data_IF_576581782716
#
_entry.id   IF_576581782716
#
_cell.length_a   1.000
_cell.length_b   1.000
_cell.length_c   1.000
_cell.angle_alpha   90.00
_cell.angle_beta   90.00
_cell.angle_gamma   90.00
#
_symmetry.space_group_name_H-M   'P 1'
#
loop_
_entity.id
_entity.type
_entity.pdbx_description
1 polymer ?
#
# COMPACT_ATOMS: atom_id res chain seq x y z
N UNK A 1 2.90 12.53 62.95
CA UNK A 1 3.32 11.37 61.86
C UNK A 1 2.49 11.74 60.41
N UNK A 2 3.14 12.63 60.02
CA UNK A 2 2.77 12.98 59.08
C UNK A 2 3.51 13.64 57.79
N UNK A 3 5.36 13.78 58.20
CA UNK A 3 6.32 14.37 57.47
C UNK A 3 6.87 13.18 56.33
N UNK A 4 6.58 11.62 57.26
CA UNK A 4 7.09 10.66 55.98
C UNK A 4 5.84 10.55 55.21
N UNK A 5 5.09 10.22 55.18
CA UNK A 5 4.00 9.66 54.57
C UNK A 5 3.92 11.18 53.25
N UNK A 6 4.00 12.52 53.60
CA UNK A 6 3.92 13.77 52.57
C UNK A 6 4.98 13.59 51.50
N UNK A 7 6.12 13.06 51.96
CA UNK A 7 7.19 12.78 51.31
C UNK A 7 7.27 11.79 50.57
N UNK A 8 6.62 10.44 50.53
CA UNK A 8 6.45 9.21 49.74
C UNK A 8 5.62 9.88 48.57
N UNK A 9 4.40 9.90 49.33
CA UNK A 9 3.88 10.90 48.25
C UNK A 9 4.07 11.46 46.88
N UNK A 10 4.64 12.45 48.02
CA UNK A 10 5.86 13.69 46.74
C UNK A 10 6.17 12.50 45.73
N UNK A 11 7.31 12.11 45.93
CA UNK A 11 8.04 10.64 45.46
C UNK A 11 7.09 10.00 44.20
N UNK A 12 6.16 9.28 44.89
CA UNK A 12 5.29 8.65 43.89
C UNK A 12 4.33 9.61 42.88
N UNK A 13 4.09 10.40 43.16
CA UNK A 13 3.69 11.60 42.37
C UNK A 13 4.30 12.31 41.06
N UNK A 14 6.15 11.92 41.83
CA UNK A 14 6.81 12.71 40.72
C UNK A 14 7.13 11.91 39.76
N UNK A 15 7.45 10.37 40.58
CA UNK A 15 7.56 9.13 39.36
C UNK A 15 6.09 8.72 38.60
N UNK A 16 5.08 9.09 38.94
CA UNK A 16 3.80 9.03 37.92
C UNK A 16 3.71 10.26 37.16
N UNK A 17 4.22 10.83 37.29
CA UNK A 17 3.75 12.15 36.48
C UNK A 17 5.55 12.16 34.89
N UNK A 18 6.27 11.49 35.42
CA UNK A 18 7.40 10.73 34.68
C UNK A 18 6.81 10.01 33.86
N UNK A 19 6.08 8.60 34.26
CA UNK A 19 5.90 7.65 33.66
C UNK A 19 4.55 8.07 32.98
N UNK A 20 3.76 8.93 33.26
CA UNK A 20 3.00 9.69 31.78
C UNK A 20 3.24 10.67 30.98
N UNK A 21 4.39 11.59 31.53
CA UNK A 21 4.96 11.78 30.07
C UNK A 21 5.88 11.08 29.04
N UNK A 22 6.39 10.07 29.81
CA UNK A 22 7.07 9.14 28.89
C UNK A 22 6.18 8.49 27.66
N UNK A 23 5.08 8.08 28.48
CA UNK A 23 3.74 7.52 27.79
C UNK A 23 3.21 8.30 27.05
N UNK A 24 3.16 9.66 26.95
CA UNK A 24 2.60 10.62 26.28
C UNK A 24 3.83 10.58 25.10
N UNK A 25 5.11 11.03 25.43
CA UNK A 25 5.64 10.95 24.14
C UNK A 25 6.23 9.91 23.64
N UNK A 26 6.01 8.45 24.20
CA UNK A 26 5.44 7.20 23.08
C UNK A 26 4.37 7.41 22.05
N UNK A 27 3.05 7.79 23.29
CA UNK A 27 2.15 7.62 22.16
C UNK A 27 1.82 8.94 20.77
N UNK A 28 3.01 9.91 20.99
CA UNK A 28 2.96 11.26 20.16
C UNK A 28 3.58 10.37 19.36
N UNK A 29 5.02 9.80 19.41
CA UNK A 29 6.17 9.24 18.46
C UNK A 29 5.12 7.93 17.37
N UNK A 30 4.31 7.34 18.26
CA UNK A 30 3.83 5.98 17.16
C UNK A 30 2.25 6.96 16.74
N UNK A 31 1.80 7.70 17.26
CA UNK A 31 0.62 8.78 16.17
C UNK A 31 1.00 9.07 15.35
N UNK A 32 2.37 10.33 15.43
CA UNK A 32 2.92 11.20 14.14
C UNK A 32 3.59 10.02 12.82
N UNK A 33 3.88 8.31 13.40
CA UNK A 33 3.78 7.95 12.41
C UNK A 33 2.75 7.52 11.79
N UNK A 34 2.01 7.25 12.37
CA UNK A 34 0.39 6.65 11.58
C UNK A 34 0.00 7.87 10.54
N UNK A 35 0.40 8.82 11.15
CA UNK A 35 -0.24 10.61 10.55
C UNK A 35 0.36 9.96 9.25
N UNK A 36 1.57 10.22 9.15
CA UNK A 36 2.53 10.24 7.91
C UNK A 36 2.52 9.32 7.01
N UNK A 37 1.75 7.80 7.62
CA UNK A 37 1.56 6.89 6.70
C UNK A 37 0.12 6.90 5.73
N UNK A 38 -0.34 7.33 6.42
CA UNK A 38 -2.47 8.06 6.52
C UNK A 38 -2.29 9.24 5.64
N UNK A 39 -1.24 10.05 5.78
CA UNK A 39 -1.10 11.15 4.61
C UNK A 39 -0.43 10.93 3.64
N UNK A 40 0.59 9.99 3.67
CA UNK A 40 1.27 9.14 1.95
C UNK A 40 -0.17 8.45 1.29
N UNK A 41 -1.46 7.80 2.23
CA UNK A 41 -2.59 7.58 1.65
C UNK A 41 -3.47 8.12 0.87
N UNK A 42 -3.38 9.23 1.68
CA UNK A 42 -4.01 10.17 0.98
C UNK A 42 -3.49 11.63 -0.08
N UNK A 43 -2.43 11.58 -0.26
CA UNK A 43 -1.98 12.33 -1.17
C UNK A 43 -1.73 10.96 -2.35
N UNK A 44 -1.21 10.05 -2.25
CA UNK A 44 -1.29 9.01 -3.43
C UNK A 44 -2.52 8.39 -3.66
N UNK A 45 -3.30 8.00 -3.37
CA UNK A 45 -4.63 7.67 -3.73
C UNK A 45 -4.44 6.19 -3.59
N UNK A 46 -3.12 5.59 -3.22
CA UNK A 46 -3.63 4.49 -3.19
C UNK A 46 -3.25 3.72 -1.65
N UNK A 47 -4.15 2.84 -1.39
CA UNK A 47 -3.88 1.71 -0.15
C UNK A 47 -2.64 1.77 0.35
N UNK A 48 -1.94 1.09 -0.34
CA UNK A 48 -0.37 1.04 -0.36
C UNK A 48 0.27 1.60 -1.04
N UNK A 49 1.06 3.18 -0.63
CA UNK A 49 1.50 3.56 -1.00
C UNK A 49 2.95 3.08 -1.45
N UNK A 50 3.77 2.47 -0.86
CA UNK A 50 4.87 1.55 -0.76
C UNK A 50 4.74 0.04 -0.87
N UNK A 51 4.98 -0.45 -2.23
CA UNK A 51 5.41 -2.08 -2.21
C UNK A 51 6.50 -2.81 -2.48
N UNK A 52 7.00 -3.65 -2.32
CA UNK A 52 8.28 -4.46 -2.76
C UNK A 52 8.13 -5.57 -3.54
N UNK A 53 9.01 -5.75 -4.73
CA UNK A 53 8.62 -6.56 -5.69
C UNK A 53 9.22 -7.82 -5.28
N UNK A 54 8.40 -9.06 -5.38
CA UNK A 54 8.92 -10.39 -4.44
C UNK A 54 9.20 -11.37 -5.24
N UNK A 55 8.82 -11.18 -6.80
CA UNK A 55 9.20 -12.33 -7.66
C UNK A 55 10.38 -11.66 -8.92
N UNK A 56 10.68 -12.50 -10.03
CA UNK A 56 11.18 -12.17 -11.05
C UNK A 56 10.44 -11.99 -12.40
N UNK A 57 9.16 -11.74 -11.88
CA UNK A 57 8.28 -11.71 -13.35
C UNK A 57 8.41 -10.02 -13.87
N UNK A 58 8.75 -9.36 -13.34
CA UNK A 58 9.12 -8.39 -13.84
C UNK A 58 10.55 -7.94 -14.58
N UNK A 59 11.41 -8.99 -14.40
CA UNK A 59 12.72 -8.64 -15.37
C UNK A 59 12.44 -8.68 -17.15
N UNK A 60 13.57 -7.46 -16.86
CA UNK A 60 14.68 -7.02 -16.74
C UNK A 60 14.37 -5.35 -15.72
N UNK A 61 13.26 -5.22 -16.31
CA UNK A 61 12.55 -3.66 -15.69
C UNK A 61 12.70 -3.65 -13.97
N UNK A 62 11.80 -4.68 -13.57
CA UNK A 62 12.20 -4.72 -11.82
C UNK A 62 12.83 -5.85 -11.19
N UNK A 63 13.52 -6.03 -10.07
CA UNK A 63 14.17 -6.91 -9.49
C UNK A 63 13.58 -7.24 -8.63
N UNK A 64 13.79 -8.60 -7.86
CA UNK A 64 13.30 -8.90 -6.49
C UNK A 64 14.02 -7.59 -5.69
N UNK A 65 13.28 -7.70 -4.68
CA UNK A 65 13.69 -6.46 -3.47
C UNK A 65 13.32 -5.02 -4.07
N UNK A 66 13.20 -4.60 -5.23
CA UNK A 66 13.19 -3.43 -5.51
C UNK A 66 11.76 -2.94 -4.96
N UNK A 67 11.96 -1.24 -4.53
CA UNK A 67 10.40 -0.82 -4.13
C UNK A 67 9.99 0.04 -5.07
N UNK A 68 8.80 -0.24 -4.90
CA UNK A 68 7.76 1.05 -6.03
C UNK A 68 6.95 1.68 -4.96
N UNK A 69 6.96 2.88 -5.15
CA UNK A 69 5.90 3.85 -4.74
C UNK A 69 4.54 3.94 -5.89
N UNK A 70 3.90 3.98 -5.17
CA UNK A 70 2.41 3.74 -6.18
C UNK A 70 1.44 4.90 -6.29
N UNK A 71 1.17 5.75 -6.91
CA UNK A 71 0.75 6.51 -7.40
C UNK A 71 -1.01 5.96 -8.32
N UNK A 72 -2.19 6.93 -7.32
CA UNK A 72 -3.30 6.39 -8.19
C UNK A 72 -4.03 7.53 -8.54
N UNK A 73 -3.92 7.96 -9.85
CA UNK A 73 -4.60 9.54 -10.26
C UNK A 73 -6.13 9.15 -10.61
N UNK A 74 -6.68 10.05 -11.03
CA UNK A 74 -7.93 10.04 -11.89
C UNK A 74 -8.00 9.95 -13.58
N UNK A 75 -6.77 9.80 -13.75
CA UNK A 75 -6.37 9.75 -15.27
C UNK A 75 -6.26 8.22 -15.73
N UNK A 76 -6.91 7.92 -17.24
CA UNK A 76 -7.51 6.79 -17.23
C UNK A 76 -5.86 5.86 -17.68
N UNK A 77 -5.64 4.50 -17.01
CA UNK A 77 -4.76 3.45 -17.37
C UNK A 77 -4.59 3.58 -18.32
N UNK A 78 -3.68 3.74 -19.23
CA UNK A 78 -2.60 3.35 -20.31
C UNK A 78 -1.85 2.19 -20.59
N UNK A 79 -2.21 1.29 -22.02
CA UNK A 79 -1.02 0.21 -22.16
C UNK A 79 0.83 0.73 -21.63
N UNK A 80 1.18 0.00 -21.15
CA UNK A 80 2.90 0.05 -21.21
C UNK A 80 3.01 0.15 -19.68
N UNK A 81 1.63 0.83 -18.56
CA UNK A 81 1.91 0.99 -17.32
C UNK A 81 2.18 0.18 -16.44
N UNK A 82 2.75 0.13 -15.10
CA UNK A 82 3.16 -0.91 -14.52
C UNK A 82 2.18 -0.94 -13.82
N UNK A 83 1.17 -1.63 -12.65
CA UNK A 83 -0.01 -1.67 -11.86
C UNK A 83 0.01 -2.62 -11.07
N UNK A 84 -0.18 -2.29 -9.93
CA UNK A 84 -0.38 -2.99 -8.88
C UNK A 84 -1.67 -3.28 -8.71
N UNK A 85 -1.87 -4.69 -8.74
CA UNK A 85 -3.53 -5.32 -8.57
C UNK A 85 -3.44 -6.46 -7.53
N UNK A 86 -4.72 -6.33 -6.88
CA UNK A 86 -5.48 -7.27 -5.91
C UNK A 86 -5.81 -8.41 -6.89
N UNK A 87 -6.56 -9.92 -6.82
CA UNK A 87 -7.38 -10.92 -6.88
C UNK A 87 -7.99 -11.04 -5.56
N UNK A 88 -9.23 -11.60 -5.97
CA UNK A 88 -10.19 -11.90 -5.14
C UNK A 88 -9.66 -13.73 -4.76
N UNK A 89 -9.49 -13.69 -3.44
CA UNK A 89 -9.05 -15.17 -3.32
C UNK A 89 -7.29 -15.32 -3.39
N UNK A 90 -6.48 -13.86 -3.76
CA UNK A 90 -5.02 -14.33 -3.14
C UNK A 90 -5.21 -13.02 -2.10
N UNK A 91 -3.71 -12.83 -1.41
CA UNK A 91 -3.83 -12.56 -0.36
C UNK A 91 -2.29 -11.44 -0.58
N UNK A 92 -1.32 -11.71 -1.68
CA UNK A 92 -0.44 -11.07 -2.00
C UNK A 92 -0.51 -10.76 -2.93
N UNK A 93 -0.41 -9.09 -3.47
CA UNK A 93 -0.59 -8.38 -4.54
C UNK A 93 0.37 -8.51 -5.79
N UNK A 94 -0.10 -8.60 -7.02
CA UNK A 94 0.78 -8.63 -8.00
C UNK A 94 1.71 -7.32 -8.87
N UNK A 95 2.21 -7.28 -9.39
CA UNK A 95 2.95 -6.38 -9.94
C UNK A 95 3.31 -6.60 -11.51
N UNK A 96 2.43 -6.19 -12.42
CA UNK A 96 2.68 -6.88 -14.11
C UNK A 96 2.59 -5.52 -14.81
N UNK A 97 3.03 -5.34 -15.89
CA UNK A 97 2.77 -4.70 -16.93
C UNK A 97 1.61 -4.83 -18.09
N UNK A 98 0.92 -3.82 -17.83
CA UNK A 98 -0.30 -3.62 -18.99
C UNK A 98 -0.05 -3.44 -20.46
N UNK A 99 -1.17 -4.43 -21.06
CA UNK A 99 -0.59 -4.94 -22.18
C UNK A 99 -1.89 -4.60 -22.97
N UNK A 100 -2.95 -4.54 -22.80
CA UNK A 100 -4.00 -4.12 -23.38
C UNK A 100 -4.90 -3.48 -22.44
N UNK A 101 -6.04 -2.45 -23.38
CA UNK A 101 -6.58 -1.48 -22.34
C UNK A 101 -7.76 -1.35 -23.08
N UNK A 102 -9.07 -1.65 -22.58
CA UNK A 102 -10.66 -2.12 -23.51
C UNK A 102 -11.25 -1.10 -22.13
N UNK A 103 -11.47 0.48 -22.97
CA UNK A 103 -12.38 1.18 -22.58
C UNK A 103 -14.47 0.88 -23.10
N UNK A 104 -14.84 0.56 -22.22
CA UNK A 104 -16.28 0.63 -22.51
C UNK A 104 -17.07 1.49 -22.66
N UNK A 105 -17.45 1.81 -23.75
CA UNK A 105 -18.23 3.28 -24.35
C UNK A 105 -19.37 3.56 -23.77
N UNK A 106 -20.50 2.41 -23.29
CA UNK A 106 -21.43 2.66 -22.31
C UNK A 106 -21.11 2.43 -20.92
N UNK A 107 -20.45 2.53 -20.09
CA UNK A 107 -20.59 2.47 -18.62
C UNK A 107 -18.98 3.08 -18.53
N UNK A 108 -18.25 3.57 -19.41
CA UNK A 108 -16.98 4.30 -19.02
C UNK A 108 -15.98 3.67 -18.11
N UNK A 109 -16.36 2.24 -18.31
CA UNK A 109 -15.63 1.59 -17.39
C UNK A 109 -14.09 1.35 -18.19
N UNK A 110 -13.24 0.55 -17.52
CA UNK A 110 -11.71 0.13 -18.17
C UNK A 110 -11.32 -0.97 -17.64
N UNK A 111 -11.52 -2.27 -18.89
CA UNK A 111 -10.95 -3.17 -18.23
C UNK A 111 -9.32 -3.34 -19.08
N UNK A 112 -8.29 -4.20 -18.23
CA UNK A 112 -6.78 -4.43 -18.26
C UNK A 112 -6.54 -5.58 -18.01
N UNK A 113 -5.77 -5.94 -19.13
CA UNK A 113 -5.07 -6.95 -19.26
C UNK A 113 -3.40 -6.98 -18.92
N UNK A 114 -3.15 -7.41 -18.23
CA UNK A 114 -1.31 -7.34 -17.65
C UNK A 114 -1.16 -8.50 -18.19
N UNK A 115 0.54 -8.48 -17.85
CA UNK A 115 1.52 -9.68 -17.93
C UNK A 115 3.01 -9.14 -17.40
N UNK A 116 3.65 -10.66 -16.86
CA UNK A 116 5.08 -9.66 -16.42
C UNK A 116 5.77 -9.78 -17.42
N UNK A 117 6.35 -8.46 -17.51
CA UNK A 117 7.69 -8.54 -18.33
C UNK A 117 8.55 -9.59 -18.67
N UNK A 118 8.72 -10.79 -17.89
CA UNK A 118 9.52 -11.71 -17.95
C UNK A 118 8.67 -12.97 -17.83
N UNK A 119 7.72 -12.86 -18.35
CA UNK A 119 6.43 -14.13 -18.49
C UNK A 119 6.25 -14.33 -19.92
N UNK A 120 6.13 -15.99 -20.32
CA UNK A 120 5.70 -16.50 -21.59
C UNK A 120 4.24 -16.10 -22.41
N UNK A 121 3.12 -16.34 -20.73
CA UNK A 121 1.57 -15.62 -21.24
C UNK A 121 1.37 -14.42 -20.69
N UNK A 122 -0.35 -14.01 -20.79
CA UNK A 122 -0.76 -12.89 -20.23
C UNK A 122 -0.94 -13.53 -18.41
N UNK A 123 -1.64 -12.48 -17.89
CA UNK A 123 -2.13 -13.10 -16.38
C UNK A 123 -3.89 -13.48 -16.48
N UNK A 124 -4.46 -14.00 -16.90
CA UNK A 124 -5.43 -14.74 -17.23
C UNK A 124 -5.50 -15.40 -16.57
N UNK A 125 -4.68 -16.64 -16.26
CA UNK A 125 -4.73 -17.35 -15.62
C UNK A 125 -4.70 -17.18 -14.13
N UNK A 126 -4.00 -16.15 -13.84
CA UNK A 126 -3.71 -15.74 -12.68
C UNK A 126 -4.83 -15.27 -11.46
N UNK A 127 -5.67 -14.10 -12.77
CA UNK A 127 -6.85 -13.69 -12.25
C UNK A 127 -8.22 -14.53 -11.80
N UNK A 128 -9.28 -14.45 -10.95
CA UNK A 128 -10.12 -14.99 -10.31
C UNK A 128 -10.70 -16.20 -11.04
N UNK A 129 -11.55 -17.01 -10.90
CA UNK A 129 -12.36 -17.71 -11.64
C UNK A 129 -13.32 -17.43 -12.58
N UNK A 130 -13.00 -17.11 -13.60
CA UNK A 130 -13.89 -17.00 -14.99
C UNK A 130 -13.50 -15.76 -14.92
N UNK A 131 -12.69 -14.56 -14.41
CA UNK A 131 -12.06 -13.09 -14.72
C UNK A 131 -10.78 -13.18 -15.88
N UNK A 132 -11.69 -12.36 -16.97
CA UNK A 132 -10.62 -12.10 -18.65
C UNK A 132 -10.13 -10.80 -17.88
N UNK A 133 -10.34 -9.76 -17.84
CA UNK A 133 -9.96 -8.56 -17.34
C UNK A 133 -10.27 -7.81 -15.59
N UNK A 134 -9.03 -7.16 -15.57
CA UNK A 134 -9.24 -6.55 -14.00
C UNK A 134 -9.34 -4.76 -14.81
N UNK A 135 -10.76 -4.83 -13.62
CA UNK A 135 -11.37 -3.83 -13.50
C UNK A 135 -10.33 -2.66 -12.45
N UNK A 136 -10.46 -1.43 -12.93
CA UNK A 136 -10.36 -0.44 -11.84
C UNK A 136 -10.04 -0.45 -10.23
N UNK A 137 -11.65 -1.21 -9.84
CA UNK A 137 -11.33 -1.57 -8.42
C UNK A 137 -10.44 -2.57 -7.80
N UNK A 138 -9.42 -3.57 -9.00
CA UNK A 138 -8.51 -4.51 -8.63
C UNK A 138 -7.36 -4.11 -8.50
N UNK A 139 -7.14 -2.49 -8.94
CA UNK A 139 -5.58 -2.23 -9.22
C UNK A 139 -5.65 -0.89 -8.04
N UNK A 140 -4.57 -1.38 -7.05
CA UNK A 140 -3.85 -0.60 -6.07
C UNK A 140 -3.50 1.17 -6.05
N UNK A 141 -3.10 0.64 -7.48
CA UNK A 141 -2.31 2.05 -7.59
C UNK A 141 -1.01 1.29 -8.55
N UNK A 142 -0.52 2.54 -9.05
CA UNK A 142 0.31 2.63 -10.76
C UNK A 142 2.22 3.05 -9.96
N UNK A 143 2.76 1.72 -10.27
CA UNK A 143 4.21 2.33 -10.51
C UNK A 143 4.68 3.68 -10.75
N UNK A 144 5.34 3.99 -9.75
CA UNK A 144 5.83 5.70 -10.12
C UNK A 144 7.17 5.46 -10.31
N UNK A 145 8.11 5.74 -10.81
CA UNK A 145 9.60 5.13 -10.92
C UNK A 145 9.86 5.14 -12.15
#
# INVERSE_FOLDING_TARGET
MGFVGDTIDSIKSIQIRQFLNQAVSLGMIVTSALIIWKALMCITGSESPVVVVLSGSMEPGFKRGDILFLHMNEDPIRTGEIVVFNVDGREIPIVHRVIKVHEQEDTGEVDVLTKGDNNYGDDRLLYAHGQQWLQRKHIMGRAVG
#
